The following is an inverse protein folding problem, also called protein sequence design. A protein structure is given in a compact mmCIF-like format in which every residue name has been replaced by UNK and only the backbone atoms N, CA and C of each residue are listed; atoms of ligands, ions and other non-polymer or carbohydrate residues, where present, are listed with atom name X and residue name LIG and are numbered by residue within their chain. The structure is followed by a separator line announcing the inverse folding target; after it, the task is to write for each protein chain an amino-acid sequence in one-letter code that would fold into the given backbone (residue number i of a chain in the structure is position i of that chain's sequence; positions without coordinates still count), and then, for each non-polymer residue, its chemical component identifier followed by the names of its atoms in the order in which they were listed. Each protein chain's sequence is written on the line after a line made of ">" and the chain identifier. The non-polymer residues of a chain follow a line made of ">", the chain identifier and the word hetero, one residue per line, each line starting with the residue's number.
data_IF_684833539351
#
_entry.id   IF_684833539351
#
_cell.length_a   1.000
_cell.length_b   1.000
_cell.length_c   1.000
_cell.angle_alpha   90.00
_cell.angle_beta   90.00
_cell.angle_gamma   90.00
#
_symmetry.space_group_name_H-M   'P 1'
#
loop_
_entity.id
_entity.type
_entity.pdbx_description
1 polymer ?
#
# COMPACT_ATOMS: atom_id res chain seq x y z
N UNK A 1 -40.47 -22.92 -20.68
CA UNK A 1 -40.43 -21.86 -19.76
C UNK A 1 -38.95 -21.23 -19.49
N UNK A 2 -39.15 -19.98 -19.81
CA UNK A 2 -37.79 -19.80 -19.31
C UNK A 2 -37.54 -19.44 -17.67
N UNK A 3 -36.60 -19.31 -17.06
CA UNK A 3 -36.42 -19.38 -15.73
C UNK A 3 -36.12 -18.22 -15.23
N UNK A 4 -36.75 -17.36 -14.65
CA UNK A 4 -36.42 -15.54 -13.89
C UNK A 4 -35.35 -16.14 -12.92
N UNK A 5 -33.89 -15.24 -14.44
CA UNK A 5 -32.78 -15.13 -13.21
C UNK A 5 -33.11 -13.68 -12.21
N UNK A 6 -32.58 -14.48 -11.23
CA UNK A 6 -32.25 -13.74 -9.88
C UNK A 6 -31.56 -12.73 -10.03
N UNK A 7 -31.59 -11.08 -10.47
CA UNK A 7 -30.95 -10.27 -10.02
C UNK A 7 -29.97 -9.98 -8.75
N UNK A 8 -28.93 -10.38 -8.55
CA UNK A 8 -28.34 -10.33 -7.60
C UNK A 8 -28.41 -8.60 -6.86
N UNK A 9 -28.58 -8.86 -5.87
CA UNK A 9 -28.80 -7.60 -5.06
C UNK A 9 -27.50 -6.70 -4.44
N UNK A 10 -27.06 -6.42 -5.44
CA UNK A 10 -25.80 -5.32 -5.19
C UNK A 10 -26.02 -4.59 -4.13
N UNK A 11 -25.06 -4.52 -3.37
CA UNK A 11 -25.32 -3.31 -2.06
C UNK A 11 -25.42 -2.18 -3.00
N UNK A 12 -26.60 -1.31 -2.09
CA UNK A 12 -27.21 -0.38 -2.32
C UNK A 12 -25.97 1.14 -2.89
N UNK A 13 -25.51 1.66 -3.61
CA UNK A 13 -24.72 2.88 -4.01
C UNK A 13 -25.17 3.37 -2.63
N UNK A 14 -24.23 4.15 -2.05
CA UNK A 14 -24.08 5.31 -0.81
C UNK A 14 -24.82 6.45 -1.66
N UNK A 15 -25.12 7.62 -0.71
CA UNK A 15 -25.53 8.58 -1.37
C UNK A 15 -24.60 9.45 -1.18
N UNK A 16 -24.06 10.13 -2.59
CA UNK A 16 -23.16 11.32 -2.68
C UNK A 16 -23.04 12.76 -1.81
N UNK A 17 -23.58 12.57 -0.32
CA UNK A 17 -23.63 13.74 0.23
C UNK A 17 -22.68 14.82 0.14
N UNK A 18 -21.47 14.53 -0.34
CA UNK A 18 -20.67 15.93 -0.57
C UNK A 18 -20.75 16.84 -2.23
N UNK A 19 -21.64 16.11 -2.95
CA UNK A 19 -22.50 16.66 -4.19
C UNK A 19 -23.89 17.37 -4.26
N UNK A 20 -24.74 16.63 -3.33
CA UNK A 20 -25.48 17.23 -2.50
C UNK A 20 -25.38 18.07 -1.73
N UNK A 21 -24.98 18.68 -0.83
CA UNK A 21 -24.43 19.22 0.32
C UNK A 21 -24.91 20.64 -0.21
N UNK A 22 -24.47 21.41 -1.42
CA UNK A 22 -24.59 22.82 -1.75
C UNK A 22 -25.84 22.84 -2.44
N UNK A 23 -26.20 21.76 -3.12
CA UNK A 23 -27.95 22.10 -3.12
C UNK A 23 -28.69 22.18 -1.55
N UNK A 24 -28.63 21.72 -1.52
CA UNK A 24 -29.31 21.28 0.01
C UNK A 24 -28.92 22.85 0.78
N UNK A 25 -28.09 22.95 1.36
CA UNK A 25 -27.70 23.99 1.35
C UNK A 25 -28.24 25.22 1.09
N UNK A 26 -28.39 25.53 0.07
CA UNK A 26 -28.97 26.50 -1.04
C UNK A 26 -30.78 26.67 -0.81
N UNK A 27 -31.06 25.37 -1.18
CA UNK A 27 -32.30 25.24 -0.88
C UNK A 27 -32.81 25.24 0.78
N UNK A 28 -32.52 25.19 2.16
CA UNK A 28 -32.49 25.46 2.72
C UNK A 28 -32.89 26.75 3.38
N UNK A 29 -31.43 27.38 2.61
CA UNK A 29 -31.31 28.97 2.53
C UNK A 29 -32.64 29.60 2.00
N UNK A 30 -33.41 29.03 0.91
CA UNK A 30 -34.46 29.66 0.46
C UNK A 30 -35.99 29.08 1.09
N UNK A 31 -35.20 28.87 2.23
CA UNK A 31 -36.88 28.27 2.76
C UNK A 31 -37.72 26.76 2.70
N UNK A 32 -36.99 25.75 2.02
CA UNK A 32 -37.51 24.12 1.68
C UNK A 32 -37.06 23.58 3.65
N UNK A 33 -38.00 22.92 3.85
CA UNK A 33 -37.70 22.15 5.03
C UNK A 33 -37.27 20.63 4.70
N UNK A 34 -36.75 20.15 6.03
CA UNK A 34 -36.44 18.67 5.66
C UNK A 34 -36.61 17.83 5.09
N UNK A 35 -37.79 17.94 5.10
CA UNK A 35 -38.88 16.85 4.86
C UNK A 35 -38.79 16.61 3.44
N UNK A 36 -39.59 17.75 2.42
CA UNK A 36 -39.21 18.11 0.79
C UNK A 36 -37.69 17.95 0.69
N UNK A 37 -36.81 18.01 1.46
CA UNK A 37 -35.34 17.59 0.37
C UNK A 37 -34.97 16.17 0.66
N UNK A 38 -35.34 15.71 1.40
CA UNK A 38 -35.48 14.53 1.71
C UNK A 38 -36.33 13.30 1.00
N UNK A 39 -37.17 13.87 0.51
CA UNK A 39 -37.77 13.04 -0.49
C UNK A 39 -37.76 13.88 -2.39
N UNK A 40 -36.96 14.74 -2.39
CA UNK A 40 -35.89 15.22 -3.46
C UNK A 40 -35.11 14.30 -3.56
N UNK A 41 -34.03 14.11 -2.30
CA UNK A 41 -33.20 12.87 -2.33
C UNK A 41 -33.40 11.66 -2.79
N UNK A 42 -35.00 11.45 -2.41
CA UNK A 42 -35.41 9.79 -2.26
C UNK A 42 -35.61 9.56 -3.58
N UNK A 43 -36.51 10.80 -4.07
CA UNK A 43 -36.82 10.33 -5.64
C UNK A 43 -35.80 10.30 -6.54
N UNK A 44 -34.51 11.06 -6.49
CA UNK A 44 -33.59 11.60 -7.51
C UNK A 44 -32.91 10.32 -7.66
N UNK A 45 -32.39 9.30 -6.48
CA UNK A 45 -32.04 7.83 -5.84
C UNK A 45 -32.64 6.71 -5.95
N UNK A 46 -33.80 6.74 -5.77
CA UNK A 46 -34.61 5.99 -5.87
C UNK A 46 -34.23 4.86 -4.34
N UNK A 47 -34.32 5.78 -2.80
CA UNK A 47 -34.26 5.27 -1.98
C UNK A 47 -34.61 5.86 -0.72
N UNK A 48 -35.24 5.47 0.24
CA UNK A 48 -35.74 6.32 1.41
C UNK A 48 -34.73 6.67 2.10
N UNK A 49 -35.23 8.35 2.20
CA UNK A 49 -33.92 9.37 2.86
C UNK A 49 -35.04 9.84 3.94
N UNK A 50 -34.42 9.51 4.93
CA UNK A 50 -35.30 10.72 5.78
C UNK A 50 -34.55 11.94 6.43
N UNK A 51 -35.76 12.84 6.59
CA UNK A 51 -35.54 14.47 7.10
C UNK A 51 -34.57 14.14 8.55
N UNK A 52 -34.29 13.43 8.74
CA UNK A 52 -33.29 12.96 10.37
C UNK A 52 -32.41 13.14 9.78
N UNK A 53 -31.91 12.24 8.70
CA UNK A 53 -30.82 11.88 8.24
C UNK A 53 -30.13 13.27 7.40
N UNK A 54 -31.17 14.25 6.70
CA UNK A 54 -31.09 15.01 5.87
C UNK A 54 -30.03 16.16 7.02
N UNK A 55 -30.92 16.47 7.79
CA UNK A 55 -30.78 17.48 9.34
C UNK A 55 -29.29 17.16 9.53
N UNK A 56 -28.86 15.70 9.92
CA UNK A 56 -27.68 15.47 10.93
C UNK A 56 -26.36 15.82 9.47
N UNK A 57 -26.39 15.60 8.33
CA UNK A 57 -25.61 15.74 7.56
C UNK A 57 -25.24 17.11 7.21
N UNK A 58 -26.27 18.30 7.08
CA UNK A 58 -26.26 19.46 7.10
C UNK A 58 -26.00 20.45 8.26
N UNK A 59 -26.28 19.47 9.48
CA UNK A 59 -25.66 20.06 10.78
C UNK A 59 -24.40 19.62 10.56
N UNK A 60 -23.37 18.64 10.21
CA UNK A 60 -21.70 18.84 10.19
C UNK A 60 -21.30 19.44 9.41
N UNK A 61 -22.27 19.60 8.07
CA UNK A 61 -21.92 20.41 6.66
C UNK A 61 -21.52 21.91 7.34
N UNK A 62 -22.43 22.35 8.40
CA UNK A 62 -22.55 23.73 8.65
C UNK A 62 -21.49 23.94 9.50
N UNK A 63 -21.25 23.08 10.59
CA UNK A 63 -20.12 22.63 11.64
C UNK A 63 -19.27 23.22 11.13
N UNK A 64 -18.86 22.36 10.07
CA UNK A 64 -17.23 22.46 9.34
C UNK A 64 -16.89 23.92 8.82
N UNK A 65 -18.78 24.27 8.42
CA UNK A 65 -18.46 25.95 7.78
C UNK A 65 -17.80 26.66 8.57
N UNK A 66 -18.83 26.80 9.93
CA UNK A 66 -18.27 27.57 11.10
C UNK A 66 -16.83 27.77 11.65
N UNK A 67 -16.83 26.42 11.79
CA UNK A 67 -15.69 26.06 12.69
C UNK A 67 -14.56 26.50 11.72
N UNK A 68 -14.57 26.64 9.95
CA UNK A 68 -13.84 26.72 9.17
C UNK A 68 -14.13 28.64 9.22
N UNK A 69 -15.01 29.46 9.54
CA UNK A 69 -15.35 30.28 8.97
C UNK A 69 -14.87 31.31 10.05
N UNK A 70 -14.75 31.11 11.54
CA UNK A 70 -14.36 31.82 12.59
C UNK A 70 -12.56 31.86 12.86
N UNK A 71 -12.20 31.01 11.45
CA UNK A 71 -11.01 31.21 11.98
C UNK A 71 -10.55 31.70 10.25
N UNK A 72 -11.16 32.29 9.47
CA UNK A 72 -10.56 33.26 8.15
C UNK A 72 -10.67 34.66 8.53
N UNK A 73 -9.57 35.22 8.49
CA UNK A 73 -9.68 36.62 7.25
C UNK A 73 -8.95 35.68 6.08
N UNK A 74 -9.66 36.21 5.10
CA UNK A 74 -9.40 35.51 3.63
C UNK A 74 -7.59 35.36 2.93
N UNK A 75 -7.13 35.85 3.73
CA UNK A 75 -5.48 35.40 3.48
C UNK A 75 -4.62 34.49 4.56
N UNK A 76 -4.89 34.74 5.80
CA UNK A 76 -4.47 34.22 7.16
C UNK A 76 -4.41 32.70 6.61
N UNK A 77 -6.31 31.65 6.30
CA UNK A 77 -5.80 30.20 6.10
C UNK A 77 -5.33 29.84 5.36
N UNK A 78 -4.50 30.21 3.96
CA UNK A 78 -3.86 30.03 2.78
C UNK A 78 -2.42 29.90 3.54
N UNK A 79 -1.97 30.89 4.42
CA UNK A 79 -0.37 31.00 5.04
C UNK A 79 -0.26 29.69 6.10
N UNK A 80 -1.68 29.99 6.56
CA UNK A 80 -1.24 28.97 7.69
C UNK A 80 -1.54 27.37 7.34
N UNK A 81 -2.02 27.11 6.18
CA UNK A 81 -1.98 25.61 5.94
C UNK A 81 -0.71 25.38 4.78
N UNK A 82 0.06 26.31 4.29
CA UNK A 82 1.47 26.14 3.72
C UNK A 82 2.10 26.44 4.98
N UNK A 83 2.29 26.80 6.14
CA UNK A 83 3.26 26.71 6.74
C UNK A 83 3.47 25.38 7.33
N UNK A 84 2.24 24.72 7.58
CA UNK A 84 1.28 23.10 7.96
C UNK A 84 2.20 21.86 7.07
N UNK A 85 1.99 22.45 5.63
CA UNK A 85 1.92 21.53 4.54
C UNK A 85 3.78 21.60 4.50
N UNK A 86 4.48 22.42 4.63
CA UNK A 86 5.93 22.63 4.61
C UNK A 86 6.25 21.93 5.69
N UNK A 87 6.11 22.20 6.79
CA UNK A 87 6.49 21.16 8.25
C UNK A 87 5.95 19.37 8.16
N UNK A 88 4.81 19.33 7.25
CA UNK A 88 4.26 17.82 7.05
C UNK A 88 5.29 17.10 5.56
N UNK A 89 5.71 18.09 4.96
CA UNK A 89 6.70 18.00 3.81
C UNK A 89 7.46 17.89 4.25
N UNK A 90 8.53 18.38 5.11
CA UNK A 90 9.82 18.19 6.00
C UNK A 90 9.95 16.94 6.84
N UNK A 91 8.82 16.80 7.41
CA UNK A 91 8.75 15.93 8.17
C UNK A 91 8.39 14.48 7.20
N UNK A 92 7.76 14.40 6.27
CA UNK A 92 7.90 13.01 5.17
C UNK A 92 9.37 12.75 4.79
N UNK A 93 9.69 13.99 4.24
CA UNK A 93 11.35 14.03 3.60
C UNK A 93 11.96 13.17 4.78
N UNK A 94 12.38 13.76 6.03
CA UNK A 94 13.17 12.96 7.04
C UNK A 94 12.76 12.06 7.42
N UNK A 95 11.46 11.10 7.64
CA UNK A 95 10.57 10.31 8.21
C UNK A 95 9.51 9.24 6.99
N UNK A 96 10.11 8.99 5.37
CA UNK A 96 9.42 8.11 4.12
C UNK A 96 9.44 6.67 4.92
N UNK A 97 9.63 6.16 5.32
CA UNK A 97 9.25 4.89 6.20
C UNK A 97 8.45 4.84 6.94
N UNK A 98 7.76 6.15 7.73
CA UNK A 98 6.78 6.09 8.55
C UNK A 98 5.14 6.06 8.26
N UNK A 99 4.58 6.27 9.13
CA UNK A 99 2.70 6.08 8.36
C UNK A 99 2.46 7.31 8.31
N UNK A 100 1.20 7.90 7.69
CA UNK A 100 0.62 8.63 7.89
C UNK A 100 0.09 8.96 9.00
N UNK A 101 -0.09 8.27 9.86
CA UNK A 101 -0.82 7.75 11.11
C UNK A 101 0.32 8.41 12.59
N UNK A 102 1.74 7.79 12.29
CA UNK A 102 2.63 8.39 12.72
C UNK A 102 3.01 10.09 12.90
N UNK A 103 3.01 10.18 11.23
CA UNK A 103 3.50 11.52 10.77
C UNK A 103 2.30 12.77 11.57
N UNK A 104 1.08 11.88 11.75
CA UNK A 104 -0.38 12.75 12.51
C UNK A 104 0.11 13.15 13.71
N UNK A 105 0.90 11.86 14.99
CA UNK A 105 1.11 11.77 16.04
C UNK A 105 2.10 13.08 16.29
N UNK A 106 2.59 12.46 15.57
CA UNK A 106 4.27 13.61 15.84
C UNK A 106 4.18 15.31 15.64
N UNK A 107 3.29 14.91 14.25
CA UNK A 107 3.17 16.90 14.47
C UNK A 107 1.75 17.37 15.12
N UNK A 108 1.15 16.26 15.52
CA UNK A 108 -0.48 16.63 16.78
C UNK A 108 -1.70 17.26 14.97
N UNK A 109 -1.40 16.52 14.71
CA UNK A 109 -2.53 17.15 13.26
C UNK A 109 -3.46 16.03 13.21
N UNK A 110 -4.89 16.31 13.51
CA UNK A 110 -6.13 15.69 13.00
C UNK A 110 -5.82 14.77 11.37
N UNK A 111 -6.58 13.96 11.24
CA UNK A 111 -6.95 12.85 10.26
C UNK A 111 -7.09 13.46 9.34
N UNK A 112 -8.36 14.17 9.35
CA UNK A 112 -8.93 15.05 8.03
C UNK A 112 -7.97 16.43 7.98
N UNK A 113 -6.55 17.15 8.95
CA UNK A 113 -6.02 17.89 8.72
C UNK A 113 -4.84 17.08 7.67
N UNK A 114 -4.58 16.34 8.00
CA UNK A 114 -3.52 15.35 6.90
C UNK A 114 -4.10 15.12 6.08
N UNK A 115 -5.13 15.00 5.40
CA UNK A 115 -5.73 14.65 4.00
C UNK A 115 -5.66 15.75 3.31
N UNK A 116 -6.03 17.05 4.33
CA UNK A 116 -6.06 18.52 3.60
C UNK A 116 -4.48 19.03 3.03
N UNK A 117 -3.90 18.77 3.91
CA UNK A 117 -2.61 19.14 3.72
C UNK A 117 -1.52 18.76 2.85
N UNK A 118 -1.75 17.02 2.83
CA UNK A 118 -0.50 16.00 1.82
C UNK A 118 -0.59 16.42 0.38
N UNK A 119 -2.00 16.46 -0.37
CA UNK A 119 -1.46 16.80 -1.13
C UNK A 119 -0.26 18.57 -1.60
N UNK A 120 -1.45 19.50 -0.73
CA UNK A 120 -0.53 20.23 -0.68
C UNK A 120 1.69 20.24 -0.78
N UNK A 121 1.40 19.36 0.86
CA UNK A 121 3.24 19.14 1.10
C UNK A 121 3.29 18.18 -0.10
N UNK A 122 3.30 17.57 -0.57
CA UNK A 122 3.97 16.90 -2.12
C UNK A 122 4.38 17.64 -3.09
N UNK A 123 3.89 18.99 -3.16
CA UNK A 123 3.94 19.83 -4.05
C UNK A 123 4.97 21.20 -3.24
N UNK A 124 5.67 20.81 -2.48
CA UNK A 124 6.48 21.71 -1.80
C UNK A 124 7.81 21.52 -1.36
N UNK A 125 8.42 19.98 -1.42
CA UNK A 125 9.67 19.42 -1.29
C UNK A 125 9.53 18.40 -2.05
N UNK A 126 10.71 18.10 -2.72
CA UNK A 126 11.17 16.97 -3.78
C UNK A 126 11.62 15.92 -2.35
N UNK A 127 11.17 14.68 -2.87
CA UNK A 127 11.02 13.58 -1.64
C UNK A 127 10.67 11.96 -2.05
N UNK A 128 10.51 11.52 -1.14
CA UNK A 128 9.71 9.92 -1.48
C UNK A 128 9.11 9.56 -0.35
N UNK A 129 8.13 8.77 -0.64
CA UNK A 129 7.47 8.27 1.02
C UNK A 129 7.26 6.26 0.26
N UNK A 130 7.99 6.05 1.29
CA UNK A 130 8.51 4.54 1.62
C UNK A 130 6.18 3.75 1.60
N UNK A 131 5.91 3.01 0.50
CA UNK A 131 4.41 2.31 0.94
C UNK A 131 4.93 1.50 1.94
N UNK A 132 3.57 1.83 3.29
CA UNK A 132 3.54 1.29 4.69
C UNK A 132 3.31 -0.47 3.69
N UNK A 133 4.29 -1.71 4.39
CA UNK A 133 3.54 -2.59 3.58
C UNK A 133 2.14 -2.99 4.44
N UNK A 134 1.12 -3.06 3.07
CA UNK A 134 -0.18 -3.62 3.70
C UNK A 134 0.04 -4.78 4.31
N UNK A 135 0.71 -4.91 5.74
CA UNK A 135 0.04 -6.05 6.44
C UNK A 135 -0.76 -6.44 6.43
N UNK A 136 -1.53 -7.90 5.71
CA UNK A 136 -2.49 -7.96 5.02
C UNK A 136 -3.70 -8.20 7.20
N UNK A 137 -4.21 -8.64 7.15
CA UNK A 137 -5.05 -9.19 8.16
C UNK A 137 -5.14 -10.74 8.46
N UNK A 138 -3.56 -11.33 8.23
CA UNK A 138 -3.58 -12.48 8.57
C UNK A 138 -3.67 -12.85 9.95
N UNK A 139 -4.24 -13.87 9.69
CA UNK A 139 -5.27 -14.54 11.43
C UNK A 139 -4.10 -15.17 12.00
N UNK A 140 -3.22 -15.34 11.28
CA UNK A 140 -2.30 -16.83 11.45
C UNK A 140 -0.66 -15.90 12.16
N UNK A 141 -0.47 -16.45 13.15
CA UNK A 141 0.87 -16.50 14.19
C UNK A 141 1.83 -17.40 12.98
N UNK A 142 3.35 -16.84 13.34
CA UNK A 142 4.30 -17.28 12.88
C UNK A 142 4.27 -18.73 12.92
N UNK A 143 3.88 -18.84 14.35
CA UNK A 143 3.75 -20.03 15.11
C UNK A 143 3.05 -21.16 14.13
N UNK A 144 1.92 -20.85 13.63
CA UNK A 144 0.66 -21.29 13.10
C UNK A 144 1.15 -22.01 11.28
N UNK A 145 1.48 -20.67 10.82
CA UNK A 145 2.05 -20.93 10.01
C UNK A 145 3.40 -22.41 9.76
N UNK A 146 4.29 -22.27 10.29
CA UNK A 146 5.31 -22.78 10.72
C UNK A 146 4.78 -24.39 10.64
N UNK A 147 3.74 -24.14 11.88
CA UNK A 147 2.95 -25.94 12.18
C UNK A 147 2.63 -26.33 10.70
N UNK A 148 1.83 -25.28 10.12
CA UNK A 148 1.22 -25.76 8.51
C UNK A 148 2.24 -26.27 7.85
N UNK A 149 3.38 -25.95 7.74
CA UNK A 149 4.48 -26.24 6.32
C UNK A 149 4.78 -27.56 7.04
N UNK A 150 5.19 -27.65 8.45
CA UNK A 150 5.48 -28.90 9.18
C UNK A 150 4.32 -30.24 8.93
N UNK A 151 3.04 -29.90 8.78
CA UNK A 151 2.25 -30.38 8.88
C UNK A 151 1.63 -31.03 7.04
N UNK A 152 2.15 -30.35 6.27
CA UNK A 152 2.11 -30.46 4.63
C UNK A 152 3.46 -30.78 4.51
N UNK A 153 4.82 -31.19 5.26
CA UNK A 153 6.09 -31.94 4.97
C UNK A 153 5.58 -33.12 5.01
N UNK A 154 5.22 -33.36 6.26
CA UNK A 154 4.95 -35.14 7.29
C UNK A 154 3.83 -35.35 5.92
N UNK A 155 2.53 -34.88 5.90
CA UNK A 155 1.79 -35.21 4.93
C UNK A 155 2.31 -35.97 3.75
N UNK A 156 2.98 -35.17 2.98
CA UNK A 156 3.76 -35.20 1.54
C UNK A 156 4.83 -36.27 1.34
N UNK A 157 5.55 -36.49 2.53
CA UNK A 157 6.50 -37.88 2.87
C UNK A 157 7.91 -36.59 2.73
N UNK A 158 7.87 -35.54 3.26
CA UNK A 158 9.17 -34.96 2.58
C UNK A 158 10.04 -35.00 4.02
N UNK A 159 11.25 -35.59 3.73
CA UNK A 159 12.21 -35.59 4.94
C UNK A 159 12.60 -34.32 5.48
N UNK A 160 13.36 -34.10 6.29
CA UNK A 160 14.56 -32.79 6.69
C UNK A 160 15.39 -32.39 5.90
N UNK A 161 15.81 -33.21 4.88
CA UNK A 161 16.66 -32.52 3.86
C UNK A 161 16.25 -32.57 2.63
N UNK A 162 14.63 -32.77 2.55
CA UNK A 162 13.86 -32.14 0.90
C UNK A 162 13.32 -30.81 1.15
N UNK A 163 13.66 -30.30 -0.27
CA UNK A 163 12.63 -29.21 -0.06
C UNK A 163 11.51 -28.87 -0.11
N UNK A 164 10.35 -28.28 0.63
CA UNK A 164 8.71 -28.26 0.15
C UNK A 164 8.86 -27.63 -1.18
N UNK A 165 8.53 -27.57 -2.02
CA UNK A 165 8.24 -26.68 -3.42
C UNK A 165 6.25 -26.30 -2.85
N UNK A 166 6.27 -24.78 -3.68
CA UNK A 166 4.96 -24.20 -3.22
C UNK A 166 4.12 -24.62 -3.79
N UNK A 167 4.21 -25.45 -5.59
CA UNK A 167 3.24 -26.34 -5.77
C UNK A 167 2.70 -27.22 -5.27
N UNK A 168 4.06 -28.16 -4.42
CA UNK A 168 3.15 -28.81 -3.51
C UNK A 168 2.39 -28.98 -2.36
N UNK A 169 2.81 -27.80 -1.82
CA UNK A 169 2.09 -27.52 -0.92
C UNK A 169 0.67 -26.64 -1.61
N UNK A 170 0.74 -25.82 -2.82
CA UNK A 170 -1.09 -25.76 -2.94
C UNK A 170 -1.67 -27.36 -3.25
N UNK A 171 -1.02 -27.99 -3.61
CA UNK A 171 -1.47 -29.58 -4.38
C UNK A 171 -2.18 -29.78 -3.01
N UNK A 172 -1.14 -30.51 -1.85
CA UNK A 172 -1.83 -30.65 -0.40
C UNK A 172 -3.09 -30.11 -0.10
N UNK A 173 -2.54 -28.20 -0.14
CA UNK A 173 -3.99 -27.63 0.64
C UNK A 173 -5.33 -28.01 -0.29
N UNK A 174 -5.57 -27.81 -1.17
CA UNK A 174 -6.31 -28.25 -2.13
C UNK A 174 -7.26 -29.76 -1.83
N UNK A 175 -6.22 -30.67 -1.65
CA UNK A 175 -6.82 -32.13 -0.85
C UNK A 175 -7.16 -31.98 0.09
N UNK A 176 -7.19 -31.05 1.08
CA UNK A 176 -7.52 -30.93 2.48
C UNK A 176 -8.97 -30.47 2.58
N UNK A 177 -10.21 -31.30 3.65
CA UNK A 177 -11.71 -31.14 3.40
C UNK A 177 -11.48 -29.51 3.26
N UNK A 178 -12.90 -29.04 2.67
CA UNK A 178 -13.26 -27.54 2.70
C UNK A 178 -13.14 -27.02 4.18
N UNK A 179 -13.72 -27.27 5.47
CA UNK A 179 -13.97 -27.05 6.54
C UNK A 179 -12.66 -26.75 7.27
N UNK A 180 -11.62 -27.60 7.00
CA UNK A 180 -9.83 -27.28 7.48
C UNK A 180 -9.25 -26.42 6.36
N UNK A 181 -10.02 -25.93 5.11
CA UNK A 181 -8.34 -25.38 4.58
C UNK A 181 -8.74 -23.58 5.21
N UNK A 182 -9.71 -23.25 5.47
CA UNK A 182 -10.00 -21.77 6.55
C UNK A 182 -9.11 -21.39 7.49
N UNK A 183 -8.65 -22.92 8.19
CA UNK A 183 -7.06 -22.68 8.87
C UNK A 183 -5.82 -23.20 8.62
N UNK A 184 -5.69 -23.38 7.27
CA UNK A 184 -4.38 -23.32 6.26
C UNK A 184 -4.03 -22.24 5.47
N UNK A 185 -3.07 -21.31 5.94
CA UNK A 185 -2.49 -20.33 5.00
C UNK A 185 -2.66 -20.60 3.59
N UNK A 186 -3.28 -19.37 2.60
CA UNK A 186 -3.10 -19.57 1.42
C UNK A 186 -1.34 -19.22 1.18
N UNK A 187 -0.49 -20.05 0.22
CA UNK A 187 0.53 -19.78 -0.54
C UNK A 187 0.87 -18.29 -0.32
N UNK A 188 -0.17 -17.22 -0.51
CA UNK A 188 -0.08 -15.80 -1.06
C UNK A 188 0.26 -15.24 0.67
N UNK A 189 -0.30 -16.21 1.72
CA UNK A 189 -0.11 -15.24 2.64
C UNK A 189 1.32 -15.37 3.41
N UNK A 190 2.19 -16.34 2.98
CA UNK A 190 3.70 -17.11 3.24
C UNK A 190 4.81 -16.26 2.36
N UNK A 191 3.95 -15.62 1.51
CA UNK A 191 4.94 -14.84 0.70
C UNK A 191 4.63 -13.18 1.03
N UNK A 192 3.39 -13.06 1.66
CA UNK A 192 3.19 -11.69 2.74
C UNK A 192 3.93 -11.39 3.63
N UNK A 193 4.10 -12.24 4.41
CA UNK A 193 4.55 -12.56 5.54
C UNK A 193 6.02 -12.81 6.06
N UNK A 194 6.39 -13.53 5.39
CA UNK A 194 8.17 -14.13 5.04
C UNK A 194 8.52 -13.56 3.75
N UNK A 195 8.18 -12.96 2.81
CA UNK A 195 8.36 -12.61 1.61
C UNK A 195 8.81 -13.72 0.48
N UNK A 196 9.23 -14.41 0.93
CA UNK A 196 9.73 -15.74 -0.06
C UNK A 196 9.18 -17.02 0.56
N UNK A 197 8.81 -18.01 -0.54
CA UNK A 197 8.44 -18.96 0.07
C UNK A 197 10.15 -20.25 0.74
N UNK A 198 10.44 -19.58 0.18
CA UNK A 198 12.67 -20.62 0.90
C UNK A 198 12.34 -19.48 2.22
N UNK A 199 11.88 -18.87 2.00
CA UNK A 199 12.40 -17.61 4.05
C UNK A 199 11.32 -18.64 4.65
N UNK A 200 10.23 -18.79 4.25
CA UNK A 200 8.65 -19.51 4.95
C UNK A 200 9.68 -20.85 5.49
N UNK A 201 10.17 -22.04 4.55
CA UNK A 201 10.38 -22.70 4.85
C UNK A 201 11.11 -22.91 5.44
N UNK A 202 12.26 -22.51 5.52
CA UNK A 202 14.12 -22.18 6.84
C UNK A 202 13.07 -21.40 8.02
N UNK A 203 12.61 -21.25 8.37
CA UNK A 203 11.64 -20.23 9.42
C UNK A 203 10.94 -21.77 10.23
N UNK A 204 10.57 -22.46 9.18
CA UNK A 204 9.49 -23.78 9.79
C UNK A 204 10.87 -24.93 9.88
N UNK A 205 12.27 -24.97 10.11
CA UNK A 205 12.95 -25.87 10.19
C UNK A 205 12.62 -26.85 8.93
N UNK A 206 12.62 -26.32 8.11
CA UNK A 206 12.40 -27.26 6.44
C UNK A 206 13.74 -26.59 5.50
N UNK A 207 14.15 -27.62 4.72
CA UNK A 207 15.07 -27.30 3.99
C UNK A 207 14.38 -26.36 2.95
N UNK A 208 14.71 -24.70 2.31
CA UNK A 208 14.56 -24.40 1.20
C UNK A 208 14.93 -24.53 -0.33
N UNK A 209 14.44 -24.73 -0.79
CA UNK A 209 14.53 -24.86 -2.58
C UNK A 209 15.81 -23.98 -2.71
N UNK A 210 17.12 -24.50 -3.13
CA UNK A 210 18.27 -23.87 -3.78
C UNK A 210 17.31 -23.09 -5.10
N UNK A 211 17.51 -21.81 -5.37
CA UNK A 211 17.12 -21.51 -6.25
C UNK A 211 17.90 -21.51 -7.75
N UNK A 212 16.98 -22.73 -8.79
CA UNK A 212 17.95 -22.60 -9.78
C UNK A 212 18.92 -21.77 -10.51
N UNK A 213 18.47 -20.40 -10.67
CA UNK A 213 19.03 -19.76 -11.18
C UNK A 213 20.09 -18.96 -9.83
N UNK A 214 21.84 -19.36 -9.23
CA UNK A 214 22.15 -18.36 -8.97
C UNK A 214 22.72 -17.32 -9.64
N UNK A 215 21.97 -16.20 -9.92
CA UNK A 215 22.68 -14.64 -10.64
C UNK A 215 23.86 -14.90 -10.19
N UNK A 216 24.45 -14.83 -10.83
CA UNK A 216 26.13 -14.66 -10.37
C UNK A 216 26.59 -13.54 -10.49
N UNK A 217 27.06 -12.94 -9.20
CA UNK A 217 27.44 -10.96 -8.78
C UNK A 217 26.85 -10.51 -8.39
N UNK A 218 25.35 -10.56 -7.74
CA UNK A 218 24.63 -9.14 -7.45
C UNK A 218 24.26 -10.31 -5.57
N UNK A 219 24.97 -9.68 -4.60
CA UNK A 219 24.41 -9.74 -3.11
C UNK A 219 23.01 -8.87 -3.20
N UNK A 220 22.68 -9.40 -2.04
CA UNK A 220 21.49 -8.19 -1.23
C UNK A 220 21.70 -7.33 -0.94
N UNK A 221 23.18 -6.55 -0.05
CA UNK A 221 23.25 -5.51 -0.09
C UNK A 221 23.98 -4.25 -1.39
N UNK A 222 24.10 -5.24 -2.66
CA UNK A 222 24.53 -4.48 -4.10
C UNK A 222 22.69 -4.08 -4.03
N UNK A 223 21.84 -5.22 -4.29
CA UNK A 223 20.86 -5.45 -4.29
C UNK A 223 19.78 -3.17 -3.73
N UNK A 224 20.46 -3.31 -2.47
CA UNK A 224 19.67 -2.48 -1.32
C UNK A 224 20.68 -1.36 -1.65
N UNK A 225 21.63 -1.21 -2.43
CA UNK A 225 22.50 0.16 -2.75
C UNK A 225 21.98 0.36 -4.21
N UNK A 226 21.14 -0.04 -5.00
CA UNK A 226 20.69 0.10 -6.35
C UNK A 226 19.46 0.84 -6.44
N UNK A 227 18.99 0.72 -4.95
CA UNK A 227 17.57 0.71 -4.84
C UNK A 227 17.30 2.04 -4.08
N UNK A 228 18.27 2.19 -3.04
CA UNK A 228 18.66 3.55 -3.00
C UNK A 228 19.43 4.89 -3.22
N UNK A 229 20.19 4.27 -4.21
CA UNK A 229 20.32 5.12 -5.80
C UNK A 229 19.21 5.71 -6.55
N UNK A 230 18.47 4.57 -6.93
CA UNK A 230 17.09 4.82 -7.31
C UNK A 230 16.10 6.03 -6.45
N UNK A 231 16.14 5.89 -5.10
CA UNK A 231 15.33 6.23 -4.31
C UNK A 231 15.65 8.14 -3.92
N UNK A 232 17.19 8.14 -3.80
CA UNK A 232 17.95 8.81 -4.26
C UNK A 232 17.76 9.84 -5.25
N UNK A 233 17.69 9.61 -6.70
CA UNK A 233 16.85 9.97 -8.13
C UNK A 233 15.60 10.80 -7.71
N UNK A 234 14.54 10.36 -7.33
CA UNK A 234 13.00 10.27 -7.02
C UNK A 234 13.53 11.85 -5.53
N UNK A 235 14.50 11.59 -5.21
CA UNK A 235 14.36 12.58 -4.15
C UNK A 235 15.17 14.54 -4.85
N UNK A 236 15.69 13.57 -5.71
CA UNK A 236 16.44 15.10 -6.69
C UNK A 236 16.00 15.58 -8.00
N UNK A 237 14.79 15.07 -8.56
CA UNK A 237 13.98 15.00 -9.41
C UNK A 237 13.17 16.29 -9.94
N UNK A 238 13.11 17.03 -8.69
CA UNK A 238 12.06 18.40 -8.81
C UNK A 238 10.38 18.14 -8.80
N UNK A 239 10.43 16.72 -8.80
CA UNK A 239 8.60 16.16 -8.95
C UNK A 239 7.91 16.41 -7.70
N UNK A 240 8.58 16.77 -6.45
CA UNK A 240 7.69 16.69 -5.26
C UNK A 240 7.92 15.61 -4.56
N UNK A 241 7.31 15.14 -3.80
CA UNK A 241 6.71 14.26 -2.95
C UNK A 241 6.66 12.99 -3.60
N UNK A 242 7.08 11.67 -4.40
CA UNK A 242 6.75 10.56 -4.96
C UNK A 242 6.63 9.17 -4.46
N UNK A 243 5.50 8.44 -4.78
CA UNK A 243 5.66 7.29 -3.81
C UNK A 243 6.53 6.31 -4.56
N UNK A 244 7.56 5.81 -3.29
CA UNK A 244 8.16 4.77 -4.03
C UNK A 244 7.80 3.27 -4.49
N UNK A 245 7.15 2.97 -5.35
CA UNK A 245 6.26 1.88 -6.17
C UNK A 245 7.17 1.10 -6.97
N UNK A 246 6.74 -0.04 -7.01
CA UNK A 246 7.41 -1.06 -8.37
C UNK A 246 7.29 -0.55 -9.39
N UNK A 247 5.54 0.27 -9.83
CA UNK A 247 5.90 1.16 -11.31
C UNK A 247 6.64 2.33 -11.53
N UNK A 248 7.25 3.42 -10.60
CA UNK A 248 8.23 4.26 -10.40
C UNK A 248 9.56 3.75 -10.73
N UNK A 249 9.95 2.40 -9.88
CA UNK A 249 11.07 1.44 -10.40
C UNK A 249 11.00 1.14 -11.62
N UNK A 250 10.32 0.52 -12.30
CA UNK A 250 10.28 -0.43 -13.44
C UNK A 250 10.75 0.75 -14.50
N UNK A 251 9.68 2.51 -14.22
CA UNK A 251 10.11 3.21 -15.00
C UNK A 251 11.45 3.70 -15.39
N UNK A 252 12.36 3.72 -13.83
CA UNK A 252 13.47 4.41 -13.77
C UNK A 252 14.42 3.34 -14.71
N UNK A 253 14.16 2.39 -14.56
CA UNK A 253 15.47 0.95 -15.37
C UNK A 253 15.15 1.00 -16.63
N UNK A 254 14.19 1.73 -17.22
CA UNK A 254 14.18 1.80 -18.72
C UNK A 254 15.56 2.66 -18.68
N UNK A 255 15.90 3.53 -18.29
CA UNK A 255 16.80 4.41 -18.58
C UNK A 255 17.95 4.08 -17.83
N UNK A 256 18.25 2.59 -17.00
CA UNK A 256 19.25 2.58 -15.76
C UNK A 256 18.81 0.70 -15.99
N UNK A 257 19.30 -0.04 -17.22
CA UNK A 257 19.09 -0.93 -17.52
C UNK A 257 20.38 -2.23 -16.79
N UNK A 258 21.61 -1.44 -16.00
CA UNK A 258 22.23 -2.27 -15.48
C UNK A 258 21.90 -2.23 -14.31
N UNK A 259 20.92 -1.83 -13.64
CA UNK A 259 19.90 -2.11 -11.86
C UNK A 259 19.42 -3.33 -12.22
N UNK A 260 18.73 -3.79 -10.70
CA UNK A 260 18.14 -5.28 -10.61
C UNK A 260 16.78 -5.29 -10.98
N UNK A 261 16.44 -5.93 -12.24
CA UNK A 261 14.97 -5.50 -12.08
C UNK A 261 14.47 -6.67 -11.09
N UNK A 262 12.94 -6.47 -10.82
CA UNK A 262 12.12 -6.46 -9.95
C UNK A 262 12.18 -8.18 -9.76
N UNK A 263 12.34 -8.82 -10.70
CA UNK A 263 12.51 -10.45 -10.73
C UNK A 263 14.15 -10.58 -9.38
N UNK A 264 15.00 -9.72 -10.03
CA UNK A 264 16.41 -10.38 -9.36
C UNK A 264 16.27 -9.67 -7.62
N UNK A 265 15.47 -8.73 -7.70
CA UNK A 265 14.79 -8.68 -6.23
C UNK A 265 14.51 -9.56 -5.80
N UNK A 266 13.10 -9.77 -5.89
CA UNK A 266 12.28 -11.25 -5.32
C UNK A 266 12.88 -12.43 -5.12
N UNK A 267 14.39 -12.27 -5.61
CA UNK A 267 15.16 -13.68 -6.01
C UNK A 267 15.65 -13.97 -3.87
N UNK A 268 15.91 -12.25 -3.77
CA UNK A 268 17.09 -12.31 -2.49
C UNK A 268 15.56 -11.90 -1.19
N UNK A 269 14.89 -10.83 -1.81
CA UNK A 269 14.12 -10.25 -0.74
C UNK A 269 12.89 -9.70 -1.05
N UNK A 270 11.93 -9.58 -0.48
CA UNK A 270 10.74 -8.67 -0.82
C UNK A 270 10.93 -6.96 -0.86
N UNK A 271 10.59 -6.93 -1.74
CA UNK A 271 10.74 -5.56 -2.36
C UNK A 271 10.13 -4.49 -1.26
N UNK A 272 9.40 -4.59 0.01
CA UNK A 272 8.92 -3.83 1.26
C UNK A 272 10.39 -4.13 1.81
N UNK A 273 10.88 -5.05 2.31
CA UNK A 273 12.22 -5.17 3.27
C UNK A 273 13.65 -4.12 2.56
N UNK A 274 13.33 -4.91 0.90
CA UNK A 274 14.50 -4.07 0.14
C UNK A 274 14.44 -2.15 0.20
N UNK A 275 13.14 -2.06 -0.04
CA UNK A 275 12.78 -0.50 0.05
C UNK A 275 12.88 0.23 1.21
N UNK A 276 12.63 -0.60 2.43
CA UNK A 276 12.53 -0.08 3.36
C UNK A 276 14.62 -0.25 4.15
N UNK A 277 15.27 -0.90 3.97
CA UNK A 277 16.58 -0.65 3.79
C UNK A 277 17.20 0.04 3.23
N UNK A 278 16.65 0.50 1.54
CA UNK A 278 17.68 1.12 0.99
C UNK A 278 17.66 2.76 1.35
N UNK A 279 15.90 2.70 1.89
CA UNK A 279 15.39 4.18 2.44
C UNK A 279 16.49 4.47 3.38
N UNK A 280 17.11 3.43 4.58
CA UNK A 280 17.78 4.10 5.74
C UNK A 280 19.48 4.03 5.09
N UNK A 281 19.67 3.27 4.43
CA UNK A 281 21.13 3.44 3.82
C UNK A 281 21.30 4.54 2.66
N UNK A 282 20.58 5.28 2.51
CA UNK A 282 20.15 6.14 1.28
C UNK A 282 19.87 7.92 2.41
N UNK A 283 19.40 7.76 3.23
CA UNK A 283 19.68 8.46 4.62
C UNK A 283 20.84 8.89 5.05
N UNK A 284 21.13 7.43 5.90
CA UNK A 284 22.66 7.56 6.56
C UNK A 284 23.73 7.89 5.81
N UNK A 285 23.55 7.56 4.58
CA UNK A 285 25.08 8.09 3.74
C UNK A 285 25.10 9.45 2.91
N UNK A 286 25.57 10.19 3.34
CA UNK A 286 25.60 11.43 2.00
C UNK A 286 26.16 11.27 0.68
N UNK A 287 27.15 10.57 0.74
CA UNK A 287 27.17 9.99 -0.39
C UNK A 287 27.23 8.42 -0.75
N UNK A 288 26.46 7.58 -1.31
CA UNK A 288 26.25 6.40 -1.94
C UNK A 288 27.25 6.44 -2.65
N UNK A 289 27.72 5.05 -2.52
CA UNK A 289 28.86 3.79 -3.69
C UNK A 289 28.29 3.98 -5.07
N UNK A 290 29.48 3.65 -5.38
CA UNK A 290 29.35 3.43 -6.47
C UNK A 290 28.29 1.64 -6.32
N UNK A 291 27.10 1.59 -7.58
CA UNK A 291 26.33 0.14 -7.46
C UNK A 291 27.28 -0.79 -8.42
N UNK A 292 27.38 -1.92 -7.79
CA UNK A 292 28.22 -2.73 -8.66
C UNK A 292 27.28 -3.09 -9.81
N UNK A 293 27.62 -3.21 -11.36
CA UNK A 293 26.77 -2.97 -12.65
C UNK A 293 26.16 -5.20 -12.48
N UNK A 294 24.93 -5.18 -13.05
CA UNK A 294 24.62 -6.20 -13.76
C UNK A 294 25.50 -7.13 -14.78
N UNK A 295 26.35 -7.74 -14.30
CA UNK A 295 26.50 -8.37 -15.34
C UNK A 295 25.39 -9.14 -16.58
N UNK A 296 25.34 -8.04 -17.61
CA UNK A 296 24.64 -8.45 -18.60
C UNK A 296 25.81 -9.11 -19.86
N UNK A 297 26.41 -10.41 -19.15
CA UNK A 297 26.97 -11.61 -19.94
C UNK A 297 25.67 -11.81 -20.36
N UNK A 298 25.37 -11.48 -21.53
CA UNK A 298 24.14 -12.17 -22.35
C UNK A 298 24.23 -13.48 -22.51
N UNK A 299 23.12 -13.81 -22.37
CA UNK A 299 23.01 -15.78 -22.16
C UNK A 299 23.71 -15.21 -24.13
N UNK A 300 24.53 -15.24 -24.65
CA UNK A 300 24.46 -15.57 -25.82
C UNK A 300 24.30 -16.80 -26.33
N UNK A 301 23.28 -16.87 -26.90
CA UNK A 301 22.08 -18.19 -27.52
C UNK A 301 23.11 -18.85 -28.34
N UNK A 302 23.44 -19.54 -28.60
CA UNK A 302 25.12 -20.43 -29.18
C UNK A 302 23.66 -20.45 -30.32
N UNK A 303 23.48 -19.96 -31.30
CA UNK A 303 22.82 -20.17 -32.72
C UNK A 303 24.28 -21.56 -32.97
N UNK A 304 23.56 -22.50 -32.14
CA UNK A 304 24.19 -24.04 -32.92
C UNK A 304 22.85 -24.33 -34.06
#
# INVERSE_FOLDING_TARGET
>A
MPEAGGTRRGRPPLLPWDVEMPLLVSLLGAGSDYEALADGLAAKYGRPVSAATVRSHVRQHAGALTAGARSRGPDRGCEVDREEAMRLARWVAEHASDSQTDAAGDLGLPAYRMARLLPLARTLVDGYVVPVPTVGREHFTDQEMAAVLSECAAALGIGASDALAQSRYKVWRESVPAERKEAIPSPIAYLRRYGTWSAACRLSGLNANTPSREYDGLEEADIVLHVAVWLRSLRTAGRGIVEATKGEYGQWLVEHPEAPSEEMIKLRATWANILSEASALERKQPELGTPKPIGVRGRTKGRM
#
